data_IF_117772602770
#
_entry.id   IF_117772602770
#
_cell.length_a   1.000
_cell.length_b   1.000
_cell.length_c   1.000
_cell.angle_alpha   90.00
_cell.angle_beta   90.00
_cell.angle_gamma   90.00
#
_symmetry.space_group_name_H-M   'P 1'
#
loop_
_entity.id
_entity.type
_entity.pdbx_description
1 polymer ?
#
# COMPACT_ATOMS: atom_id res chain seq x y z
N UNK A 1 5.65 6.50 -17.34
CA UNK A 1 5.86 7.30 -16.49
C UNK A 1 4.50 8.52 -16.20
N UNK A 2 3.18 8.43 -17.66
CA UNK A 2 2.73 9.21 -17.69
C UNK A 2 1.23 8.30 -16.80
N UNK A 3 1.43 7.45 -16.37
CA UNK A 3 0.46 6.43 -15.68
C UNK A 3 0.59 5.87 -14.65
N UNK A 4 1.33 6.65 -14.10
CA UNK A 4 1.90 6.49 -12.58
C UNK A 4 1.14 8.02 -11.72
N UNK A 5 1.23 8.77 -12.53
CA UNK A 5 0.83 10.34 -11.94
C UNK A 5 -0.46 10.17 -10.74
N UNK A 6 -1.61 9.48 -11.40
CA UNK A 6 -2.75 9.72 -9.69
C UNK A 6 -2.05 8.95 -8.78
N UNK A 7 -1.42 7.80 -8.73
CA UNK A 7 -1.11 6.88 -7.49
C UNK A 7 0.17 7.75 -6.87
N UNK A 8 0.74 8.69 -7.57
CA UNK A 8 2.22 9.06 -6.51
C UNK A 8 1.64 10.23 -5.99
N UNK A 9 2.61 10.10 -4.32
CA UNK A 9 2.28 11.01 -3.29
C UNK A 9 2.28 10.08 -1.91
N UNK A 10 1.49 10.79 -0.77
CA UNK A 10 1.46 9.79 0.41
C UNK A 10 -0.20 9.64 0.47
N UNK A 11 -0.46 8.38 1.06
CA UNK A 11 -1.40 7.61 1.14
C UNK A 11 -1.58 7.56 2.74
N UNK A 12 -2.73 7.99 3.53
CA UNK A 12 -2.84 7.70 4.78
C UNK A 12 -3.93 6.76 5.13
N UNK A 13 -3.47 5.40 5.55
CA UNK A 13 -3.91 4.55 5.96
C UNK A 13 -5.45 4.61 6.59
N UNK A 14 -6.77 4.58 6.22
CA UNK A 14 -7.60 4.77 7.57
C UNK A 14 -8.81 3.45 7.66
N UNK A 15 -8.54 2.82 6.76
CA UNK A 15 -9.03 1.23 7.55
C UNK A 15 -7.94 0.00 6.78
N UNK A 16 -7.84 -0.74 7.51
CA UNK A 16 -8.11 -2.22 6.98
C UNK A 16 -8.93 -3.34 7.80
N UNK A 17 -8.97 -4.46 6.64
CA UNK A 17 -9.62 -5.63 6.85
C UNK A 17 -9.50 -6.04 8.69
N UNK A 18 -8.01 -6.67 8.25
CA UNK A 18 -7.69 -7.53 9.64
C UNK A 18 -7.13 -6.57 10.93
N UNK A 19 -6.46 -5.72 10.70
CA UNK A 19 -6.07 -4.80 11.37
C UNK A 19 -6.81 -3.98 11.94
N UNK A 20 -7.30 -2.93 13.09
CA UNK A 20 -8.04 -2.43 13.87
C UNK A 20 -6.76 -1.00 13.91
N UNK A 21 -7.21 0.02 13.57
CA UNK A 21 -6.98 1.10 13.67
C UNK A 21 -5.76 2.03 14.69
N UNK A 22 -5.87 1.44 15.69
CA UNK A 22 -4.96 1.36 16.45
C UNK A 22 -3.43 0.73 16.26
N UNK A 23 -3.99 -0.15 15.80
CA UNK A 23 -2.47 -1.38 15.73
C UNK A 23 -2.05 -0.91 14.32
N UNK A 24 -2.64 -0.28 13.04
CA UNK A 24 -2.03 0.57 12.26
C UNK A 24 -1.37 1.28 12.41
N UNK A 25 -1.55 2.20 13.38
CA UNK A 25 -0.90 3.28 13.72
C UNK A 25 -0.10 3.37 14.85
N UNK A 26 0.55 1.78 15.09
CA UNK A 26 1.29 1.53 16.43
C UNK A 26 2.58 2.61 16.18
N UNK A 27 3.01 2.67 15.23
CA UNK A 27 4.69 3.49 15.20
C UNK A 27 4.38 3.96 14.55
N UNK A 28 3.70 4.72 13.62
CA UNK A 28 3.22 5.60 13.13
C UNK A 28 2.24 5.79 11.96
N UNK A 29 1.52 6.71 12.06
CA UNK A 29 -0.10 6.87 10.98
C UNK A 29 0.56 6.08 9.78
N UNK A 30 -0.33 4.73 9.78
CA UNK A 30 0.35 3.98 8.73
C UNK A 30 -0.05 4.35 7.07
N UNK A 31 0.65 3.90 6.60
CA UNK A 31 0.83 5.07 5.10
C UNK A 31 1.04 4.36 3.66
N UNK A 32 1.18 4.69 2.68
CA UNK A 32 1.14 3.73 1.22
C UNK A 32 2.60 5.46 1.38
N UNK A 33 3.44 5.33 0.46
CA UNK A 33 4.20 6.68 -0.29
C UNK A 33 4.88 5.98 -1.27
N UNK A 34 3.64 6.19 -2.63
CA UNK A 34 4.49 6.15 -4.13
C UNK A 34 4.82 6.68 -4.83
N UNK A 35 6.37 6.71 -5.59
CA UNK A 35 6.82 7.42 -6.24
C UNK A 35 6.47 7.09 -7.40
N UNK A 36 7.16 8.69 -8.22
CA UNK A 36 6.23 8.95 -9.83
C UNK A 36 6.67 8.05 -10.52
N UNK A 37 8.28 7.13 -10.23
CA UNK A 37 8.59 5.63 -11.32
C UNK A 37 8.41 4.45 -10.68
N UNK A 38 6.79 4.39 -9.44
CA UNK A 38 7.09 3.30 -9.22
C UNK A 38 7.19 2.20 -8.24
N UNK A 39 8.08 3.21 -7.82
CA UNK A 39 8.44 2.71 -5.96
C UNK A 39 8.27 3.36 -4.93
N UNK A 40 8.31 2.80 -4.08
CA UNK A 40 7.64 3.58 -2.69
C UNK A 40 7.93 2.75 -1.29
N UNK A 41 7.06 3.46 -0.42
CA UNK A 41 6.96 2.63 1.02
C UNK A 41 6.18 2.65 1.29
N UNK A 42 5.75 1.61 2.95
CA UNK A 42 4.45 1.85 3.33
C UNK A 42 5.05 1.13 4.88
N UNK A 43 4.04 1.33 5.75
CA UNK A 43 4.32 1.31 7.09
C UNK A 43 2.81 1.09 7.44
N UNK A 44 2.36 -0.27 8.34
CA UNK A 44 1.38 -0.21 8.92
C UNK A 44 1.48 -0.78 10.14
N UNK A 45 1.62 -0.77 11.90
CA UNK A 45 1.72 -1.60 12.83
C UNK A 45 3.36 -1.85 12.53
N UNK A 46 3.61 -3.12 13.00
CA UNK A 46 4.94 -3.34 13.11
C UNK A 46 5.52 -3.43 11.57
N UNK A 47 4.62 -3.76 10.82
CA UNK A 47 5.14 -3.93 9.82
C UNK A 47 5.31 -3.18 8.76
N UNK A 48 6.76 -2.39 7.71
CA UNK A 48 7.56 -1.76 7.11
C UNK A 48 8.15 -2.75 5.95
N UNK A 49 7.79 -1.49 4.54
CA UNK A 49 8.75 -2.37 3.08
C UNK A 49 8.77 -1.39 2.50
N UNK A 50 9.49 -1.41 1.45
CA UNK A 50 10.12 -0.81 0.04
C UNK A 50 9.23 -1.71 -0.93
N UNK A 51 8.36 -0.99 -1.91
CA UNK A 51 7.84 -1.31 -3.01
C UNK A 51 8.37 -1.13 -4.00
N UNK A 52 7.77 -1.94 -5.09
CA UNK A 52 8.40 -1.91 -6.25
C UNK A 52 7.09 -2.30 -7.12
N UNK A 53 6.20 -1.69 -7.63
CA UNK A 53 5.47 -1.38 -8.78
C UNK A 53 5.18 -0.83 -9.97
N UNK A 54 3.67 -1.22 -10.90
CA UNK A 54 3.57 -0.41 -11.68
C UNK A 54 2.31 -0.49 -12.05
N UNK A 55 1.68 0.81 -13.00
CA UNK A 55 0.38 0.54 -13.48
C UNK A 55 -0.06 -0.48 -14.61
N UNK A 56 -0.70 -1.23 -14.08
CA UNK A 56 -1.70 -2.12 -15.39
C UNK A 56 -2.63 -1.58 -15.38
N UNK A 57 -3.24 -2.01 -17.11
CA UNK A 57 -4.98 -1.82 -17.10
C UNK A 57 -5.36 -2.89 -16.51
N UNK A 58 -6.75 -2.72 -15.83
CA UNK A 58 -7.40 -3.72 -14.99
C UNK A 58 -9.02 -3.30 -15.33
N UNK A 59 -9.56 -3.72 -16.27
CA UNK A 59 -10.59 -3.44 -16.85
C UNK A 59 -10.93 -2.25 -17.55
N UNK A 60 -11.40 -1.29 -16.81
CA UNK A 60 -11.86 0.08 -17.17
C UNK A 60 -10.44 0.99 -16.20
N UNK A 61 -10.37 0.77 -15.28
CA UNK A 61 -9.24 1.18 -14.68
C UNK A 61 -8.08 0.91 -14.36
N UNK A 62 -6.75 1.78 -14.27
CA UNK A 62 -6.02 1.85 -14.38
C UNK A 62 -5.69 1.12 -12.89
N UNK A 63 -4.78 -0.04 -12.85
CA UNK A 63 -4.47 -0.70 -11.32
C UNK A 63 -2.68 -0.53 -10.83
N UNK A 64 -2.64 0.19 -9.77
CA UNK A 64 -1.10 -0.45 -8.89
C UNK A 64 -0.90 -1.28 -8.92
N UNK A 65 -0.24 -1.95 -9.55
CA UNK A 65 0.55 -3.38 -8.97
C UNK A 65 1.84 -3.85 -8.66
N UNK A 66 2.28 -4.20 -7.28
CA UNK A 66 3.00 -4.22 -6.57
C UNK A 66 3.66 -5.41 -6.03
N UNK A 67 4.97 -5.71 -5.78
CA UNK A 67 5.64 -6.18 -4.93
C UNK A 67 6.32 -5.63 -3.84
N UNK A 68 6.31 -5.90 -2.64
CA UNK A 68 7.31 -5.58 -1.91
C UNK A 68 7.88 -6.28 -1.04
N UNK A 69 9.44 -5.79 0.33
CA UNK A 69 10.50 -6.27 0.62
C UNK A 69 10.28 -5.81 1.76
N UNK A 70 10.19 -6.17 3.16
CA UNK A 70 9.93 -5.43 3.77
C UNK A 70 10.56 -6.38 5.91
N UNK A 71 10.29 -5.47 7.06
CA UNK A 71 10.44 -6.66 8.26
C UNK A 71 9.26 -6.35 8.87
N UNK A 72 8.96 -7.00 9.91
CA UNK A 72 7.86 -7.29 10.21
C UNK A 72 8.85 -7.31 12.27
N UNK A 73 9.00 -6.40 12.93
CA UNK A 73 9.78 -6.86 13.83
C UNK A 73 11.56 -6.65 13.28
N UNK A 74 11.72 -7.81 13.40
CA UNK A 74 13.29 -8.58 13.38
C UNK A 74 13.30 -9.44 12.05
N UNK A 75 12.06 -9.72 11.62
CA UNK A 75 11.81 -10.70 11.25
C UNK A 75 11.28 -10.18 9.15
N UNK A 76 12.25 -10.90 8.45
CA UNK A 76 12.30 -10.51 6.92
C UNK A 76 10.87 -10.82 5.99
N UNK A 77 9.96 -9.96 5.70
CA UNK A 77 8.77 -10.28 5.08
C UNK A 77 8.67 -9.79 3.62
N UNK A 78 7.99 -10.61 3.06
CA UNK A 78 7.70 -9.95 1.51
C UNK A 78 6.74 -9.91 1.25
N UNK A 79 5.91 -9.79 0.18
CA UNK A 79 4.96 -10.05 -0.09
C UNK A 79 4.63 -9.11 -1.49
N UNK A 80 3.31 -9.47 -2.01
CA UNK A 80 2.53 -8.19 -2.78
C UNK A 80 1.52 -7.71 -2.41
N UNK A 81 0.58 -6.79 -3.38
CA UNK A 81 -0.61 -6.48 -3.42
C UNK A 81 -0.73 -5.25 -4.83
N UNK A 82 -2.01 -4.65 -4.51
CA UNK A 82 -2.66 -4.08 -5.34
C UNK A 82 -3.67 -2.87 -4.90
N UNK A 83 -3.44 -1.68 -6.18
CA UNK A 83 -4.54 0.02 -5.81
C UNK A 83 -4.92 0.41 -7.17
N UNK A 84 -6.25 0.71 -6.61
CA UNK A 84 -7.27 1.25 -7.18
C UNK A 84 -7.69 2.91 -7.05
N UNK A 85 -7.58 3.62 -7.67
CA UNK A 85 -8.54 5.08 -6.46
C UNK A 85 -9.77 5.09 -7.38
N UNK A 86 -10.48 5.03 -6.23
CA UNK A 86 -12.16 5.02 -6.30
C UNK A 86 -12.53 5.97 -5.29
N UNK A 87 -13.08 7.20 -6.02
CA UNK A 87 -13.90 8.58 -5.68
C UNK A 87 -12.99 9.02 -5.09
N UNK A 88 -11.16 8.95 -5.43
CA UNK A 88 -10.19 9.87 -4.86
C UNK A 88 -9.56 9.39 -4.00
N UNK A 89 -10.55 7.92 -3.49
CA UNK A 89 -9.21 7.19 -2.29
C UNK A 89 -8.67 6.11 -2.94
N UNK A 90 -7.33 5.78 -2.39
CA UNK A 90 -6.57 4.27 -2.55
C UNK A 90 -7.14 3.23 -2.13
N UNK A 91 -7.81 2.59 -2.78
CA UNK A 91 -8.68 1.09 -2.02
C UNK A 91 -7.64 0.22 -2.84
N UNK A 92 -7.32 -0.94 -1.74
CA UNK A 92 -6.41 -1.89 -2.22
C UNK A 92 -6.44 -3.29 -1.24
N UNK A 93 -5.56 -4.24 -1.68
CA UNK A 93 -5.17 -5.49 -0.49
C UNK A 93 -3.67 -5.54 -0.70
N UNK A 94 -3.36 -5.87 0.59
CA UNK A 94 -1.71 -6.54 0.64
C UNK A 94 -1.57 -7.63 1.43
N UNK A 95 -0.79 -8.20 0.51
CA UNK A 95 -0.65 -9.94 1.27
C UNK A 95 0.30 -9.86 1.58
N UNK A 96 0.86 -10.60 2.71
CA UNK A 96 2.24 -10.79 2.99
C UNK A 96 2.33 -12.53 2.90
N UNK A 97 3.63 -12.92 2.19
CA UNK A 97 3.72 -14.24 1.64
C UNK A 97 3.91 -15.39 2.88
N UNK A 98 3.19 -16.31 3.06
CA UNK A 98 2.61 -17.49 3.70
C UNK A 98 2.08 -16.46 4.78
N UNK A 99 1.35 -15.78 5.36
CA UNK A 99 0.57 -15.29 6.52
C UNK A 99 -0.28 -14.48 5.81
N UNK A 100 -1.13 -13.08 6.80
CA UNK A 100 -2.42 -13.15 6.33
C UNK A 100 -2.49 -12.00 5.36
N UNK A 101 -3.72 -11.01 4.43
CA UNK A 101 -3.80 -10.58 3.95
C UNK A 101 -4.94 -9.62 4.26
N UNK A 102 -4.68 -8.16 3.71
CA UNK A 102 -5.89 -7.35 4.72
C UNK A 102 -5.97 -6.55 2.96
N UNK A 103 -7.51 -6.26 2.93
CA UNK A 103 -8.03 -4.67 2.28
C UNK A 103 -7.44 -3.39 2.95
N UNK A 104 -7.32 -2.84 1.96
CA UNK A 104 -7.03 -1.16 3.29
C UNK A 104 -7.81 0.01 2.10
N UNK A 105 -8.02 0.78 3.37
CA UNK A 105 -8.56 2.25 2.20
C UNK A 105 -7.59 3.28 3.11
N UNK A 106 -7.24 3.60 1.69
CA UNK A 106 -6.36 4.87 2.13
C UNK A 106 -6.78 6.49 1.46
N UNK A 107 -6.78 7.57 2.33
CA UNK A 107 -6.70 8.55 1.59
C UNK A 107 -5.56 9.23 1.22
N UNK A 108 -5.29 10.69 0.15
CA UNK A 108 -4.35 11.26 -0.28
C UNK A 108 -4.06 12.22 1.40
N UNK A 109 -2.61 12.14 2.03
CA UNK A 109 -2.22 13.29 2.48
C UNK A 109 -2.46 14.59 2.09
N UNK A 110 -2.69 15.90 2.89
CA UNK A 110 -2.68 17.16 2.41
C UNK A 110 -1.64 17.60 2.17
#
# INVERSE_FOLDING_TARGET
MKQMKPFAGTWRIVEMEVWGQDYVDMEVPGYFFIGSDGTGKFQFGLVSGDIDGRVEPCGNDPRFDFSWSGQEENDSVCGRGWAVIEDGELNGRIYLHLADDSAFRATRTK
#
